data_IF_014697773049
#
_entry.id   IF_014697773049
#
_cell.length_a   1.000
_cell.length_b   1.000
_cell.length_c   1.000
_cell.angle_alpha   90.00
_cell.angle_beta   90.00
_cell.angle_gamma   90.00
#
_symmetry.space_group_name_H-M   'P 1'
#
loop_
_entity.id
_entity.type
_entity.pdbx_description
1 polymer ?
#
# COMPACT_ATOMS: atom_id res chain seq x y z
N UNK A 1 -18.80 2.83 -40.06
CA UNK A 1 -17.90 3.91 -40.36
C UNK A 1 -17.94 5.08 -39.63
N UNK A 2 -19.02 5.70 -38.93
CA UNK A 2 -18.92 7.23 -37.99
C UNK A 2 -18.98 6.05 -36.21
N UNK A 3 -18.93 5.01 -36.19
CA UNK A 3 -18.90 4.41 -35.20
C UNK A 3 -17.33 4.41 -34.87
N UNK A 4 -16.58 4.47 -35.64
CA UNK A 4 -14.93 4.31 -35.60
C UNK A 4 -14.56 5.89 -35.27
N UNK A 5 -15.49 6.89 -34.99
CA UNK A 5 -14.82 7.93 -34.96
C UNK A 5 -15.80 8.29 -32.97
N UNK A 6 -16.38 7.45 -33.06
CA UNK A 6 -16.71 7.39 -30.81
C UNK A 6 -15.98 7.26 -30.36
N UNK A 7 -15.29 8.16 -28.96
CA UNK A 7 -14.54 7.77 -28.35
C UNK A 7 -14.75 6.83 -27.14
N UNK A 8 -16.11 6.64 -26.83
CA UNK A 8 -16.85 5.32 -26.00
C UNK A 8 -16.81 3.73 -26.78
N UNK A 9 -15.39 3.03 -26.46
CA UNK A 9 -15.58 1.81 -27.23
C UNK A 9 -17.08 1.27 -26.65
N UNK A 10 -17.26 1.29 -25.49
CA UNK A 10 -18.48 0.79 -25.27
C UNK A 10 -19.93 0.78 -25.86
N UNK A 11 -20.02 2.32 -25.95
CA UNK A 11 -20.91 2.79 -26.84
C UNK A 11 -20.71 2.36 -28.14
N UNK A 12 -20.01 2.55 -28.73
CA UNK A 12 -19.69 2.14 -30.10
C UNK A 12 -20.20 1.01 -30.46
N UNK A 13 -19.25 -0.18 -29.39
CA UNK A 13 -20.09 -1.56 -29.65
C UNK A 13 -21.13 -1.98 -29.49
N UNK A 14 -22.47 -0.99 -28.63
CA UNK A 14 -23.65 -1.53 -28.11
C UNK A 14 -24.45 -0.64 -29.46
N UNK A 15 -24.20 0.59 -29.74
CA UNK A 15 -24.42 0.93 -31.21
C UNK A 15 -24.41 0.06 -32.69
N UNK A 16 -22.81 -1.17 -32.18
CA UNK A 16 -23.11 -1.81 -33.67
C UNK A 16 -23.83 -2.93 -33.25
N UNK A 17 -23.89 -3.54 -32.39
CA UNK A 17 -25.18 -4.63 -32.00
C UNK A 17 -26.71 -4.51 -32.44
N UNK A 18 -27.14 -2.70 -32.27
CA UNK A 18 -28.35 -2.57 -32.38
C UNK A 18 -28.40 -2.23 -34.54
N UNK A 19 -27.18 -2.23 -35.06
CA UNK A 19 -26.95 -1.97 -36.50
C UNK A 19 -26.96 -3.39 -36.84
N UNK A 20 -26.40 -4.60 -36.49
CA UNK A 20 -26.45 -5.55 -36.85
C UNK A 20 -27.96 -6.45 -36.76
N UNK A 21 -28.69 -5.96 -35.90
CA UNK A 21 -30.30 -6.05 -35.65
C UNK A 21 -31.15 -5.52 -36.83
N UNK A 22 -30.66 -4.15 -37.08
CA UNK A 22 -31.32 -3.54 -38.04
C UNK A 22 -30.97 -3.96 -39.28
N UNK A 23 -29.91 -4.14 -39.57
CA UNK A 23 -29.16 -4.89 -40.65
C UNK A 23 -30.25 -5.86 -41.41
N UNK A 24 -30.51 -6.99 -40.35
CA UNK A 24 -31.10 -8.07 -40.28
C UNK A 24 -32.43 -8.22 -40.50
N UNK A 25 -33.35 -7.28 -40.52
CA UNK A 25 -34.35 -6.82 -40.20
C UNK A 25 -35.20 -6.34 -41.16
N UNK A 26 -34.36 -5.51 -41.89
CA UNK A 26 -34.40 -4.23 -43.15
C UNK A 26 -34.48 -5.53 -44.14
N UNK A 27 -34.04 -6.59 -44.37
CA UNK A 27 -33.99 -7.63 -45.69
C UNK A 27 -33.10 -7.33 -46.59
N UNK A 28 -33.29 -8.14 -48.00
CA UNK A 28 -32.19 -8.42 -48.45
C UNK A 28 -32.61 -7.29 -50.27
N UNK A 29 -31.08 -6.78 -49.98
CA UNK A 29 -30.92 -5.87 -51.33
C UNK A 29 -30.65 -7.00 -52.65
N UNK A 30 -30.78 -6.46 -53.90
CA UNK A 30 -30.53 -7.13 -55.18
C UNK A 30 -29.17 -7.85 -55.35
N UNK A 31 -29.37 -9.43 -56.17
CA UNK A 31 -28.47 -10.40 -55.57
C UNK A 31 -26.72 -9.47 -55.80
N UNK A 32 -26.64 -8.86 -56.76
CA UNK A 32 -25.55 -8.18 -57.58
C UNK A 32 -24.92 -7.46 -56.45
N UNK A 33 -25.78 -6.99 -55.54
CA UNK A 33 -25.35 -5.68 -54.53
C UNK A 33 -25.13 -6.42 -53.12
N UNK A 34 -25.23 -7.36 -53.19
CA UNK A 34 -25.65 -8.31 -51.62
C UNK A 34 -24.14 -8.11 -50.93
N UNK A 35 -23.20 -8.85 -51.90
CA UNK A 35 -21.95 -9.18 -51.48
C UNK A 35 -21.42 -8.12 -50.76
N UNK A 36 -21.51 -6.96 -52.16
CA UNK A 36 -20.74 -5.88 -51.60
C UNK A 36 -21.48 -5.05 -50.40
N UNK A 37 -22.01 -4.94 -50.45
CA UNK A 37 -22.61 -4.22 -48.91
C UNK A 37 -22.60 -5.18 -47.85
N UNK A 38 -22.68 -6.22 -47.58
CA UNK A 38 -22.49 -7.73 -46.41
C UNK A 38 -20.78 -7.20 -46.33
N UNK A 39 -19.86 -7.47 -47.26
CA UNK A 39 -18.72 -7.36 -46.61
C UNK A 39 -18.19 -5.76 -46.12
N UNK A 40 -18.42 -4.55 -46.79
CA UNK A 40 -18.32 -3.05 -46.54
C UNK A 40 -18.96 -3.34 -44.80
N UNK A 41 -19.92 -3.79 -44.91
CA UNK A 41 -20.44 -3.71 -43.19
C UNK A 41 -19.91 -4.60 -42.37
N UNK A 42 -19.43 -6.16 -42.04
CA UNK A 42 -18.57 -6.70 -42.01
C UNK A 42 -17.26 -6.18 -41.63
N UNK A 43 -16.70 -5.55 -42.63
CA UNK A 43 -15.27 -4.90 -42.64
C UNK A 43 -15.33 -4.02 -41.35
N UNK A 44 -16.16 -2.82 -41.83
CA UNK A 44 -16.32 -1.95 -40.45
C UNK A 44 -16.71 -2.47 -39.21
N UNK A 45 -17.77 -3.43 -39.13
CA UNK A 45 -18.11 -4.14 -37.79
C UNK A 45 -16.68 -4.85 -37.49
N UNK A 46 -15.68 -5.61 -37.81
CA UNK A 46 -14.25 -6.30 -37.44
C UNK A 46 -13.83 -5.14 -36.96
N UNK A 47 -13.62 -3.87 -37.36
CA UNK A 47 -13.25 -2.24 -36.70
C UNK A 47 -13.32 -2.11 -35.02
N UNK A 48 -14.45 -2.06 -34.83
CA UNK A 48 -15.17 -2.13 -33.24
C UNK A 48 -15.16 -2.86 -32.76
N UNK A 49 -15.09 -4.32 -32.91
CA UNK A 49 -15.29 -5.62 -32.32
C UNK A 49 -13.64 -5.54 -31.71
N UNK A 50 -12.57 -5.66 -32.77
CA UNK A 50 -11.38 -5.48 -32.30
C UNK A 50 -11.35 -4.17 -31.59
N UNK A 51 -11.33 -2.87 -32.01
CA UNK A 51 -11.24 -1.74 -30.57
C UNK A 51 -11.74 -2.38 -29.18
N UNK A 52 -12.94 -2.86 -29.15
CA UNK A 52 -13.60 -3.57 -27.78
C UNK A 52 -12.55 -4.14 -27.03
N UNK A 53 -12.72 -5.33 -27.72
CA UNK A 53 -11.45 -6.76 -27.50
C UNK A 53 -10.33 -6.20 -26.50
N UNK A 54 -9.46 -5.24 -27.27
CA UNK A 54 -8.47 -4.32 -27.21
C UNK A 54 -8.47 -3.60 -26.11
N UNK A 55 -9.51 -2.80 -25.67
CA UNK A 55 -9.94 -2.21 -25.00
C UNK A 55 -10.14 -3.17 -23.50
N UNK A 56 -10.68 -4.48 -23.50
CA UNK A 56 -10.60 -5.23 -22.25
C UNK A 56 -9.60 -5.44 -22.10
N UNK A 57 -8.86 -6.22 -23.05
CA UNK A 57 -7.49 -6.59 -22.59
C UNK A 57 -6.06 -5.63 -22.10
N UNK A 58 -6.42 -4.09 -22.69
CA UNK A 58 -5.71 -3.33 -22.18
C UNK A 58 -6.11 -3.14 -20.41
N UNK A 59 -7.47 -3.03 -20.05
CA UNK A 59 -7.92 -2.55 -18.92
C UNK A 59 -7.21 -4.38 -18.18
N UNK A 60 -7.66 -5.08 -18.54
CA UNK A 60 -6.81 -6.23 -18.05
C UNK A 60 -5.56 -6.21 -17.36
N UNK A 61 -4.65 -6.08 -18.58
CA UNK A 61 -3.55 -5.67 -18.29
C UNK A 61 -3.10 -4.53 -17.45
N UNK A 62 -3.28 -3.50 -17.33
CA UNK A 62 -3.40 -2.38 -16.35
C UNK A 62 -4.02 -2.93 -14.76
N UNK A 63 -4.90 -3.60 -14.90
CA UNK A 63 -5.26 -4.01 -13.84
C UNK A 63 -4.23 -5.27 -13.04
N UNK A 64 -3.66 -6.35 -14.02
CA UNK A 64 -2.30 -6.97 -13.57
C UNK A 64 -1.19 -6.31 -12.95
N UNK A 65 -0.78 -5.33 -13.74
CA UNK A 65 0.30 -4.25 -13.40
C UNK A 65 0.01 -3.65 -12.26
N UNK A 66 -1.09 -2.79 -12.29
CA UNK A 66 -1.12 -2.64 -10.72
C UNK A 66 -1.27 -3.94 -9.34
N UNK A 67 -1.59 -4.76 -9.64
CA UNK A 67 -1.12 -6.13 -8.77
C UNK A 67 -0.10 -6.64 -8.60
N UNK A 68 0.39 -6.43 -9.43
CA UNK A 68 2.24 -6.49 -9.81
C UNK A 68 2.99 -5.61 -8.82
N UNK A 69 2.42 -4.33 -8.70
CA UNK A 69 3.07 -3.02 -8.07
C UNK A 69 2.01 -3.51 -6.55
N UNK A 70 1.16 -3.43 -6.53
CA UNK A 70 0.84 -3.48 -5.29
C UNK A 70 1.09 -4.47 -4.14
N UNK A 71 1.77 -6.20 -4.72
CA UNK A 71 2.03 -6.75 -4.53
C UNK A 71 3.69 -6.82 -4.06
N UNK A 72 4.49 -5.77 -4.66
CA UNK A 72 5.79 -5.24 -4.47
C UNK A 72 5.61 -4.71 -3.30
N UNK A 73 4.88 -3.82 -3.17
CA UNK A 73 4.68 -2.85 -1.52
C UNK A 73 4.47 -3.97 -0.73
N UNK A 74 3.66 -4.36 -0.67
CA UNK A 74 3.22 -5.41 0.43
C UNK A 74 4.17 -6.44 0.81
N UNK A 75 5.47 -6.98 0.23
CA UNK A 75 6.44 -7.62 0.20
C UNK A 75 7.54 -6.99 1.20
N UNK A 76 7.85 -5.14 0.65
CA UNK A 76 8.70 -4.05 1.09
C UNK A 76 8.52 -3.91 2.78
N UNK A 77 6.55 -3.88 3.23
CA UNK A 77 6.55 -3.98 3.97
C UNK A 77 6.70 -5.13 5.15
N UNK A 78 6.16 -5.91 4.51
CA UNK A 78 6.59 -7.67 4.86
C UNK A 78 8.14 -7.86 5.11
N UNK A 79 8.85 -7.46 4.73
CA UNK A 79 10.27 -7.51 4.88
C UNK A 79 11.04 -6.23 5.91
N UNK A 80 10.68 -5.13 6.44
CA UNK A 80 10.19 -4.60 6.87
C UNK A 80 10.00 -4.89 8.19
N UNK A 81 9.18 -5.92 8.25
CA UNK A 81 8.21 -6.65 9.96
C UNK A 81 9.19 -7.89 9.96
N UNK A 82 10.40 -7.95 9.27
CA UNK A 82 11.50 -9.10 9.81
C UNK A 82 12.44 -8.33 9.63
N UNK A 83 12.32 -6.85 9.78
CA UNK A 83 14.08 -6.21 10.55
C UNK A 83 13.87 -6.29 11.92
N UNK A 84 15.24 -6.41 12.36
CA UNK A 84 15.63 -6.23 13.84
C UNK A 84 15.62 -4.29 14.03
N UNK A 85 14.85 -3.60 14.73
CA UNK A 85 14.83 -2.55 14.74
C UNK A 85 15.65 -2.50 16.47
N UNK A 86 16.82 -1.60 16.98
CA UNK A 86 17.51 -1.24 18.56
C UNK A 86 17.63 -0.12 18.46
N UNK A 87 16.72 1.12 17.71
CA UNK A 87 17.48 2.48 18.03
C UNK A 87 15.84 2.90 17.84
N UNK A 88 15.49 3.86 18.40
CA UNK A 88 14.45 5.23 18.18
C UNK A 88 14.94 5.86 16.53
N UNK A 89 16.21 6.02 16.04
CA UNK A 89 16.58 6.56 14.82
C UNK A 89 16.31 4.96 13.62
N UNK A 90 16.58 3.57 13.83
CA UNK A 90 16.33 2.77 13.11
C UNK A 90 15.07 2.74 12.98
N UNK A 91 13.88 3.09 13.75
CA UNK A 91 12.63 2.81 13.88
C UNK A 91 12.08 4.01 12.96
N UNK A 92 12.44 5.31 12.87
CA UNK A 92 12.18 6.40 12.23
C UNK A 92 12.32 6.28 10.91
N UNK A 93 13.77 5.91 10.68
CA UNK A 93 14.21 5.79 9.02
C UNK A 93 13.15 4.84 8.60
N UNK A 94 12.93 3.88 9.39
CA UNK A 94 12.25 2.50 8.37
C UNK A 94 10.66 3.06 8.15
N UNK A 95 10.11 3.89 9.74
CA UNK A 95 8.62 4.65 9.55
C UNK A 95 9.04 5.33 8.13
N UNK A 96 9.66 6.25 7.88
CA UNK A 96 9.77 7.11 6.45
C UNK A 96 9.59 6.42 5.92
N UNK A 97 10.27 5.32 5.22
CA UNK A 97 10.19 4.77 3.99
C UNK A 97 8.77 3.89 3.84
N UNK A 98 8.22 3.61 4.97
CA UNK A 98 6.88 2.75 4.94
C UNK A 98 5.64 4.11 5.01
N UNK A 99 5.60 4.87 5.53
CA UNK A 99 5.17 5.90 4.92
C UNK A 99 5.11 6.44 3.24
N UNK A 100 6.44 6.40 2.77
CA UNK A 100 6.59 6.35 1.25
C UNK A 100 5.67 5.41 0.32
N UNK A 101 5.92 3.97 1.22
CA UNK A 101 5.13 3.14 0.26
C UNK A 101 3.52 3.41 0.35
N UNK A 102 2.86 3.63 1.39
CA UNK A 102 1.92 4.00 1.74
C UNK A 102 1.30 5.01 0.70
N UNK A 103 2.52 6.22 0.46
CA UNK A 103 1.71 7.23 -0.51
C UNK A 103 2.00 6.96 -1.80
N UNK A 104 2.56 5.37 -2.57
CA UNK A 104 2.88 5.40 -3.83
C UNK A 104 1.15 4.40 -3.20
N UNK A 105 1.04 3.48 -2.71
CA UNK A 105 0.05 2.41 -2.72
C UNK A 105 -1.31 3.43 -3.11
N UNK A 106 -1.28 4.68 -2.52
CA UNK A 106 -2.63 5.33 -3.16
C UNK A 106 -2.68 5.89 -4.19
N UNK A 107 -1.31 5.79 -5.00
CA UNK A 107 -1.36 6.41 -6.54
C UNK A 107 -1.74 5.33 -7.50
N UNK A 108 -1.99 4.11 -7.15
CA UNK A 108 -1.70 2.34 -7.79
C UNK A 108 -3.27 2.51 -7.94
N UNK A 109 -3.82 2.15 -9.00
CA UNK A 109 -5.37 1.73 -9.64
C UNK A 109 -5.83 0.52 -8.70
N UNK A 110 -7.06 0.29 -9.22
CA UNK A 110 -7.68 -1.14 -9.05
C UNK A 110 -6.57 -2.18 -9.90
N UNK A 111 -6.35 -3.37 -8.60
CA UNK A 111 -5.80 -4.64 -8.99
C UNK A 111 -7.19 -5.17 -9.53
N UNK A 112 -7.18 -6.32 -9.89
CA UNK A 112 -8.02 -7.30 -10.29
C UNK A 112 -9.42 -7.71 -9.52
N UNK A 113 -10.96 -7.70 -9.57
CA UNK A 113 -11.88 -7.32 -8.71
C UNK A 113 -11.70 -8.49 -8.15
N UNK A 114 -11.40 -10.23 -8.18
CA UNK A 114 -11.10 -10.97 -7.33
C UNK A 114 -9.44 -11.01 -6.12
N UNK A 115 -8.81 -9.79 -6.47
CA UNK A 115 -7.71 -9.93 -5.98
C UNK A 115 -7.52 -8.60 -5.14
N UNK A 116 -8.30 -7.45 -5.66
CA UNK A 116 -8.21 -6.40 -5.21
C UNK A 116 -8.57 -6.19 -3.38
N UNK A 117 -9.37 -6.86 -3.05
CA UNK A 117 -9.99 -7.22 -1.84
C UNK A 117 -8.67 -7.75 -0.90
N UNK A 118 -8.29 -8.87 -1.20
CA UNK A 118 -7.34 -9.29 -0.75
C UNK A 118 -5.77 -8.90 -0.68
N UNK A 119 -4.89 -8.16 -1.73
CA UNK A 119 -4.07 -7.23 -1.63
C UNK A 119 -4.37 -6.31 -0.46
N UNK A 120 -5.20 -5.30 -0.84
CA UNK A 120 -6.07 -4.34 0.17
C UNK A 120 -5.65 -4.94 2.19
N UNK A 121 -6.16 -6.21 2.19
CA UNK A 121 -5.80 -6.29 3.46
C UNK A 121 -4.94 -7.32 3.91
N UNK A 122 -4.28 -7.52 2.78
CA UNK A 122 -2.54 -7.79 3.10
C UNK A 122 -1.68 -7.03 3.33
N UNK A 123 -1.74 -5.87 2.40
CA UNK A 123 -1.24 -4.72 3.08
C UNK A 123 -1.82 -3.96 4.05
N UNK A 124 -3.09 -4.00 4.50
CA UNK A 124 -3.28 -3.46 6.06
C UNK A 124 -2.60 -3.98 6.82
N UNK A 125 -3.24 -5.29 7.24
CA UNK A 125 -2.15 -6.09 8.19
C UNK A 125 -0.99 -5.97 8.26
N UNK A 126 0.07 -5.93 7.32
CA UNK A 126 1.43 -5.76 7.44
C UNK A 126 1.75 -4.35 7.93
N UNK A 127 0.60 -3.28 7.06
CA UNK A 127 0.93 -2.00 8.18
C UNK A 127 0.79 -2.06 9.50
N UNK A 128 -0.04 -2.46 9.68
CA UNK A 128 -0.87 -3.09 11.31
C UNK A 128 0.37 -3.63 12.26
N UNK A 129 0.81 -4.56 11.77
CA UNK A 129 1.74 -5.15 12.13
C UNK A 129 3.14 -4.53 12.62
N UNK A 130 3.77 -3.97 11.43
CA UNK A 130 4.84 -3.18 11.75
C UNK A 130 4.26 -1.58 12.65
N UNK A 131 3.58 -0.56 12.65
CA UNK A 131 3.09 0.15 13.69
C UNK A 131 3.24 -0.23 14.70
N UNK A 132 2.35 -1.66 15.44
CA UNK A 132 2.26 -2.18 16.88
C UNK A 132 3.36 -2.69 17.39
N UNK A 133 4.50 -2.84 16.19
CA UNK A 133 5.86 -3.47 17.01
C UNK A 133 6.93 -2.29 17.20
N UNK A 134 6.54 -1.00 16.40
CA UNK A 134 6.97 0.56 16.64
C UNK A 134 6.55 0.79 17.87
N UNK A 135 5.16 0.78 18.22
CA UNK A 135 4.37 1.16 19.06
C UNK A 135 4.98 0.13 21.00
N UNK A 136 5.17 -0.73 20.50
CA UNK A 136 5.74 -1.45 21.59
C UNK A 136 7.13 -1.54 22.54
N UNK A 137 8.04 -0.97 20.81
CA UNK A 137 9.51 -0.68 21.26
C UNK A 137 9.66 0.69 22.09
N UNK A 138 8.57 1.22 21.68
CA UNK A 138 8.90 2.88 22.26
C UNK A 138 7.94 2.86 23.61
N UNK A 139 7.24 1.77 23.94
CA UNK A 139 6.20 1.65 25.30
C UNK A 139 7.57 1.14 26.30
N UNK A 140 8.36 0.06 25.49
CA UNK A 140 9.52 -0.64 26.54
C UNK A 140 10.67 0.67 26.77
N UNK A 141 10.97 1.15 25.84
CA UNK A 141 11.90 2.47 26.22
C UNK A 141 11.08 3.09 27.17
N UNK A 142 10.40 3.83 27.16
CA UNK A 142 9.48 4.32 28.22
C UNK A 142 9.64 3.77 29.51
N UNK A 143 8.97 2.82 29.57
CA UNK A 143 9.10 2.04 30.99
C UNK A 143 10.42 1.65 31.40
N UNK A 144 11.44 1.73 30.42
CA UNK A 144 13.06 1.44 31.27
C UNK A 144 13.48 2.96 31.22
N UNK A 145 13.00 4.05 30.65
CA UNK A 145 13.27 5.37 31.35
C UNK A 145 12.47 5.76 33.00
N UNK A 146 11.41 5.49 32.75
CA UNK A 146 10.50 5.90 33.94
C UNK A 146 11.21 4.86 35.13
N UNK A 147 12.07 3.79 34.93
CA UNK A 147 12.41 2.63 35.93
C UNK A 147 14.00 3.58 36.59
N UNK A 148 14.52 4.04 35.14
CA UNK A 148 15.75 4.44 35.45
C UNK A 148 15.92 6.26 35.78
N UNK A 149 14.76 6.78 35.75
CA UNK A 149 14.85 7.56 36.33
C UNK A 149 14.21 7.75 38.48
N UNK A 150 13.71 6.85 38.72
CA UNK A 150 12.83 6.44 39.66
C UNK A 150 14.62 5.85 40.50
N UNK A 151 15.54 5.40 40.26
CA UNK A 151 16.79 4.57 40.36
C UNK A 151 17.81 5.78 40.81
N UNK A 152 17.52 6.59 39.93
CA UNK A 152 18.54 8.07 39.73
C UNK A 152 17.69 8.92 40.76
N UNK A 153 16.42 8.96 41.20
CA UNK A 153 15.61 9.51 42.28
C UNK A 153 16.12 9.01 43.78
N UNK A 154 16.03 8.03 44.08
CA UNK A 154 16.56 7.24 45.07
C UNK A 154 17.77 7.47 45.22
N UNK A 155 19.35 7.36 43.97
CA UNK A 155 20.53 7.73 44.37
C UNK A 155 20.52 9.16 45.35
N UNK A 156 19.82 10.01 44.28
CA UNK A 156 19.83 11.54 45.01
C UNK A 156 19.47 11.67 46.14
N UNK A 157 18.02 10.76 46.53
CA UNK A 157 17.43 11.11 48.08
C UNK A 157 18.76 10.64 49.31
N UNK A 158 19.25 9.32 48.67
CA UNK A 158 20.24 8.66 49.57
C UNK A 158 21.50 10.00 49.88
N UNK A 159 21.56 10.54 48.79
CA UNK A 159 22.34 11.42 48.82
C UNK A 159 22.67 12.34 49.36
N UNK A 160 21.46 13.34 49.43
CA UNK A 160 20.89 14.69 50.24
C UNK A 160 20.48 13.66 51.78
N UNK A 161 20.21 12.80 52.41
CA UNK A 161 19.75 12.21 53.48
C UNK A 161 21.64 12.30 54.19
N UNK A 162 22.44 11.92 53.46
CA UNK A 162 23.80 11.85 53.92
C UNK A 162 24.58 13.63 54.05
N UNK A 163 24.11 14.92 53.35
CA UNK A 163 24.92 15.78 52.91
C UNK A 163 25.16 16.90 54.46
N UNK A 164 24.31 16.10 55.50
CA UNK A 164 24.38 17.21 56.51
C UNK A 164 25.36 15.87 57.95
N UNK A 165 25.14 15.02 57.42
CA UNK A 165 26.62 13.72 58.26
C UNK A 165 27.38 14.71 58.65
N UNK A 166 28.04 14.29 60.37
CA UNK A 166 28.97 14.52 60.88
C UNK A 166 30.16 13.49 60.73
N UNK A 167 29.95 12.47 60.50
CA UNK A 167 30.42 11.40 60.10
C UNK A 167 31.52 11.10 58.98
N UNK A 168 32.52 11.99 58.89
CA UNK A 168 33.23 12.29 57.25
C UNK A 168 33.36 11.36 57.18
N UNK A 169 34.19 10.05 57.59
CA UNK A 169 35.04 8.39 57.09
C UNK A 169 33.48 8.40 56.52
N UNK A 170 32.60 7.66 57.45
CA UNK A 170 31.58 6.66 57.21
C UNK A 170 31.20 7.60 55.70
N UNK A 171 30.62 8.60 56.11
CA UNK A 171 29.51 9.54 54.68
C UNK A 171 30.24 9.64 53.35
N UNK A 172 31.74 10.00 53.71
CA UNK A 172 32.64 9.50 52.21
C UNK A 172 32.68 7.97 51.51
N UNK A 173 32.73 7.24 52.33
CA UNK A 173 32.68 6.07 51.88
C UNK A 173 31.24 5.45 51.30
N UNK A 174 29.90 5.88 51.68
CA UNK A 174 28.54 5.77 51.39
C UNK A 174 28.59 6.80 49.92
N UNK A 175 29.20 7.84 50.14
CA UNK A 175 29.65 8.86 48.72
C UNK A 175 29.80 7.89 47.52
N UNK A 176 30.57 7.65 47.67
CA UNK A 176 31.73 6.80 47.01
C UNK A 176 30.89 5.63 46.18
N UNK A 177 30.18 4.97 47.27
CA UNK A 177 29.19 3.69 46.91
C UNK A 177 28.14 4.28 46.26
N UNK A 178 27.39 5.82 46.08
CA UNK A 178 26.54 5.92 45.32
C UNK A 178 27.04 5.74 44.02
N UNK A 179 28.09 6.39 44.02
CA UNK A 179 28.22 7.23 42.50
C UNK A 179 28.74 6.20 42.03
N UNK A 180 29.22 4.96 42.23
CA UNK A 180 29.72 3.36 41.62
C UNK A 180 28.18 2.88 41.11
N UNK A 181 26.86 3.71 42.13
CA UNK A 181 25.92 2.53 41.19
C UNK A 181 25.14 3.65 40.22
N UNK A 182 25.38 4.60 40.20
CA UNK A 182 25.07 5.92 39.62
C UNK A 182 25.69 5.70 38.00
#
# INVERSE_FOLDING_TARGET
>A
EKLNEEEDVISAFHQLQDLHQQYREIGPVAKELREQIWERFKAASTVINKKHQQHFEDLRAKEEENLAKKTALCEKVEAANQGEYKTAKDWEKVTQEIIEIQKEWRTIGFAPQKMNVKIFERFRIANDEFFNKKAEFFKGLKDTYSANLEKKQQLVNKAKELADSTDWKKTGDKFIALQKEW
#
